data_IF_925325751090
#
_entry.id   IF_925325751090
#
_cell.length_a   1.000
_cell.length_b   1.000
_cell.length_c   1.000
_cell.angle_alpha   90.00
_cell.angle_beta   90.00
_cell.angle_gamma   90.00
#
_symmetry.space_group_name_H-M   'P 1'
#
loop_
_entity.id
_entity.type
_entity.pdbx_description
1 polymer ?
#
# COMPACT_ATOMS: atom_id res chain seq x y z
N UNK A 1 -27.96 -12.24 -6.38
CA UNK A 1 -26.60 -12.08 -5.78
C UNK A 1 -26.72 -12.45 -4.83
N UNK A 2 -26.12 -14.12 -3.84
CA UNK A 2 -26.53 -14.45 -3.24
C UNK A 2 -25.44 -13.59 -1.85
N UNK A 3 -26.27 -13.01 -0.60
CA UNK A 3 -25.60 -12.37 -0.15
C UNK A 3 -24.70 -13.54 1.11
N UNK A 4 -23.47 -13.34 0.77
CA UNK A 4 -22.80 -13.69 1.53
C UNK A 4 -22.13 -13.44 3.17
N UNK A 5 -22.28 -14.57 4.17
CA UNK A 5 -22.76 -13.97 5.23
C UNK A 5 -21.28 -13.72 5.69
N UNK A 6 -21.41 -12.27 6.97
CA UNK A 6 -20.25 -12.06 7.15
C UNK A 6 -18.99 -12.57 7.82
N UNK A 7 -18.01 -12.75 7.35
CA UNK A 7 -16.75 -13.63 7.89
C UNK A 7 -15.81 -12.87 8.14
N UNK A 8 -14.85 -13.52 8.62
CA UNK A 8 -13.26 -12.96 8.87
C UNK A 8 -12.65 -12.61 7.53
N UNK A 9 -12.70 -13.17 6.27
CA UNK A 9 -12.62 -12.95 5.02
C UNK A 9 -12.89 -11.73 4.28
N UNK A 10 -14.00 -11.53 4.58
CA UNK A 10 -14.90 -10.46 3.95
C UNK A 10 -15.74 -9.77 4.50
N UNK A 11 -15.26 -9.81 5.91
CA UNK A 11 -15.50 -8.44 6.95
C UNK A 11 -14.73 -7.97 7.70
N UNK A 12 -13.97 -7.36 7.80
CA UNK A 12 -12.92 -6.96 8.46
C UNK A 12 -12.36 -5.36 8.30
N UNK A 13 -11.95 -4.76 9.16
CA UNK A 13 -12.20 -2.88 9.28
C UNK A 13 -10.95 -3.28 8.07
N UNK A 14 -10.97 -2.32 7.08
CA UNK A 14 -9.89 -1.79 5.97
C UNK A 14 -9.68 -0.75 6.25
N UNK A 15 -7.80 -0.93 7.45
CA UNK A 15 -6.81 -0.23 7.51
C UNK A 15 -5.86 0.19 6.02
N UNK A 16 -5.27 1.07 6.02
CA UNK A 16 -4.49 1.72 4.83
C UNK A 16 -3.22 -0.16 4.99
N UNK A 17 -2.80 -0.18 5.47
CA UNK A 17 -2.02 -1.45 6.11
C UNK A 17 -2.43 -2.78 5.44
N UNK A 18 -3.82 -3.10 6.03
CA UNK A 18 -4.30 -4.31 6.12
C UNK A 18 -4.82 -4.17 4.60
N UNK A 19 -5.39 -2.78 3.72
CA UNK A 19 -5.97 -3.10 2.72
C UNK A 19 -4.81 -3.26 1.34
N UNK A 20 -3.37 -2.75 1.75
CA UNK A 20 -2.06 -2.83 0.84
C UNK A 20 -1.98 -4.43 0.68
N UNK A 21 -1.50 -4.97 1.58
CA UNK A 21 -1.38 -6.49 2.28
C UNK A 21 -2.36 -7.64 1.60
N UNK A 22 -3.64 -7.05 1.24
CA UNK A 22 -4.59 -7.73 0.87
C UNK A 22 -4.64 -7.79 -0.38
N UNK A 23 -4.53 -6.42 -1.30
CA UNK A 23 -4.18 -6.22 -2.44
C UNK A 23 -2.95 -6.60 -2.98
N UNK A 24 -1.78 -6.90 -2.07
CA UNK A 24 -0.90 -7.47 -2.83
C UNK A 24 -0.68 -8.83 -2.93
N UNK A 25 -1.20 -9.91 -2.14
CA UNK A 25 -1.78 -10.91 -2.28
C UNK A 25 -3.03 -11.60 -3.26
N UNK A 26 -4.18 -10.88 -3.32
CA UNK A 26 -5.00 -11.08 -4.26
C UNK A 26 -5.06 -10.31 -5.54
N UNK A 27 -4.55 -9.09 -5.64
CA UNK A 27 -4.17 -8.71 -7.54
C UNK A 27 -2.33 -8.21 -7.79
N UNK A 28 -2.12 -9.67 -7.14
CA UNK A 28 -0.47 -9.16 -7.09
C UNK A 28 0.34 -8.38 -8.19
N UNK A 29 -0.41 -8.85 -9.72
CA UNK A 29 0.17 -8.76 -11.29
C UNK A 29 -0.65 -7.54 -11.65
N UNK A 30 -2.27 -7.23 -10.66
CA UNK A 30 -2.54 -5.71 -11.18
C UNK A 30 -1.86 -4.57 -11.39
N UNK A 31 -2.00 -3.79 -11.98
CA UNK A 31 -1.48 -2.76 -11.83
C UNK A 31 -2.25 -1.54 -10.47
N UNK A 32 -0.94 -0.90 -10.00
CA UNK A 32 -1.70 -0.32 -8.42
C UNK A 32 -1.34 1.08 -8.46
N UNK A 33 -0.56 1.72 -9.32
CA UNK A 33 -0.12 2.96 -9.56
C UNK A 33 0.56 3.64 -10.88
N UNK A 34 -0.09 4.36 -11.08
CA UNK A 34 0.53 5.00 -12.84
C UNK A 34 0.78 6.22 -12.61
N UNK A 35 2.50 6.58 -13.23
CA UNK A 35 2.58 7.76 -13.29
C UNK A 35 3.87 8.16 -14.36
N UNK A 36 2.81 9.14 -15.13
CA UNK A 36 3.39 9.05 -16.60
C UNK A 36 3.80 7.48 -17.34
N UNK A 37 5.23 7.15 -17.42
CA UNK A 37 5.32 6.01 -17.92
C UNK A 37 5.74 4.83 -16.89
N UNK A 38 5.39 4.93 -15.80
CA UNK A 38 6.12 4.63 -15.01
C UNK A 38 4.75 3.49 -14.48
N UNK A 39 4.86 2.36 -14.40
CA UNK A 39 3.83 1.52 -13.65
C UNK A 39 4.16 0.84 -12.55
N UNK A 40 3.65 0.17 -11.63
CA UNK A 40 3.73 -0.69 -10.76
C UNK A 40 2.46 -1.26 -10.08
N UNK A 41 3.06 -2.36 -10.33
CA UNK A 41 1.87 -3.89 -9.75
C UNK A 41 1.77 -3.52 -7.72
N UNK A 42 0.66 -4.35 -7.75
CA UNK A 42 0.01 -4.23 -6.54
C UNK A 42 1.33 -5.50 -5.69
N UNK A 43 2.00 -5.87 -6.04
CA UNK A 43 3.31 -6.26 -5.54
C UNK A 43 4.63 -5.70 -5.22
N UNK A 44 4.82 -4.98 -6.26
CA UNK A 44 6.43 -3.93 -6.16
C UNK A 44 5.52 -3.00 -5.48
N UNK A 45 4.37 -2.69 -5.16
CA UNK A 45 4.22 -1.43 -4.26
C UNK A 45 3.98 -1.73 -2.63
N UNK A 46 3.98 -2.93 -2.63
CA UNK A 46 3.62 -3.44 -1.16
C UNK A 46 5.74 -3.93 -0.97
N UNK A 47 6.20 -3.65 -1.49
CA UNK A 47 8.00 -4.59 -1.81
C UNK A 47 7.89 -3.12 -1.73
N UNK A 48 8.14 -1.97 -2.40
CA UNK A 48 8.82 -0.98 -1.86
C UNK A 48 8.26 0.03 -0.43
N UNK A 49 6.88 -0.15 -0.20
CA UNK A 49 6.44 0.03 1.12
C UNK A 49 7.44 0.02 1.98
N UNK A 50 7.29 -1.93 2.15
CA UNK A 50 8.58 -2.33 2.89
C UNK A 50 9.70 -2.16 3.00
N UNK A 51 10.44 -1.82 2.00
CA UNK A 51 12.05 -1.22 2.08
C UNK A 51 12.10 0.09 2.68
N UNK A 52 11.03 1.10 2.54
CA UNK A 52 10.96 2.19 3.43
C UNK A 52 10.59 2.40 5.02
N UNK A 53 9.71 1.25 5.09
CA UNK A 53 9.57 1.14 6.33
C UNK A 53 10.67 0.61 7.30
N UNK A 54 11.27 -0.79 6.60
CA UNK A 54 12.42 -1.10 7.04
C UNK A 54 13.69 -0.05 7.65
N UNK A 55 14.02 1.14 6.20
CA UNK A 55 14.98 1.88 6.51
C UNK A 55 14.99 3.02 7.65
N UNK A 56 12.47 3.54 7.98
CA UNK A 56 12.51 4.23 9.07
C UNK A 56 12.71 3.58 10.32
N UNK A 57 12.33 1.84 10.33
CA UNK A 57 12.91 1.21 11.55
C UNK A 57 14.18 1.30 12.03
N UNK A 58 15.36 1.36 10.70
CA UNK A 58 17.09 1.41 10.96
C UNK A 58 17.20 3.33 11.96
N UNK A 59 16.15 4.02 11.28
CA UNK A 59 16.67 5.02 11.98
C UNK A 59 16.06 5.34 13.19
N UNK A 60 15.18 4.24 13.74
CA UNK A 60 14.99 4.64 15.27
C UNK A 60 13.55 4.64 15.18
N UNK A 61 12.59 5.20 14.13
CA UNK A 61 11.50 5.70 14.17
C UNK A 61 10.42 4.67 14.24
N UNK A 62 9.50 5.41 15.94
CA UNK A 62 8.96 4.11 16.38
C UNK A 62 6.88 4.50 16.26
N UNK A 63 6.29 4.41 17.07
CA UNK A 63 4.86 4.47 17.00
C UNK A 63 4.66 5.71 17.87
N UNK A 64 4.14 6.79 17.52
CA UNK A 64 3.52 8.37 17.74
C UNK A 64 4.75 9.32 17.16
N UNK A 65 5.62 8.77 16.50
CA UNK A 65 7.00 9.95 16.24
C UNK A 65 6.00 10.28 15.10
N UNK A 66 6.38 11.50 14.64
CA UNK A 66 5.73 12.40 13.36
C UNK A 66 6.60 12.79 12.74
N UNK A 67 6.38 11.99 11.18
CA UNK A 67 6.87 11.61 9.83
C UNK A 67 6.93 13.03 9.30
N UNK A 68 7.54 13.56 8.58
CA UNK A 68 7.41 14.68 7.12
C UNK A 68 7.42 14.01 6.17
N UNK A 69 6.39 14.42 4.59
CA UNK A 69 6.81 14.11 3.47
C UNK A 69 6.71 15.43 2.45
N UNK A 70 7.95 15.38 2.27
CA UNK A 70 7.67 16.94 0.96
C UNK A 70 7.60 15.79 -0.64
N UNK A 71 6.63 15.95 -1.39
CA UNK A 71 6.11 15.04 -2.88
C UNK A 71 6.04 16.46 -3.62
N UNK A 72 7.08 15.99 -4.69
CA UNK A 72 6.82 16.73 -6.62
C UNK A 72 5.82 16.29 -7.23
N UNK A 73 4.64 16.57 -7.87
CA UNK A 73 3.58 16.36 -8.75
C UNK A 73 4.36 16.93 -9.78
N UNK A 74 4.80 16.21 -10.79
CA UNK A 74 4.83 16.99 -12.26
C UNK A 74 3.56 16.54 -12.97
N UNK A 75 3.19 16.99 -13.88
CA UNK A 75 1.82 17.10 -14.84
C UNK A 75 2.38 17.69 -15.64
N UNK A 76 2.99 16.42 -17.14
CA UNK A 76 2.89 16.76 -18.60
C UNK A 76 1.19 17.21 -19.18
N UNK A 77 1.21 18.58 -19.19
CA UNK A 77 -0.11 19.00 -20.30
C UNK A 77 0.21 18.48 -21.48
#
# INVERSE_FOLDING_TARGET
MDKLSKCQANYTPLTPLTFLTRCAKCFANCTSVIHEGTRFTWKQTYQRCCRLAFSLRTLNIATNDVVSLTISIHFNL
#
